data_IF_528058168387
#
_entry.id   IF_528058168387
#
_cell.length_a   1.000
_cell.length_b   1.000
_cell.length_c   1.000
_cell.angle_alpha   90.00
_cell.angle_beta   90.00
_cell.angle_gamma   90.00
#
_symmetry.space_group_name_H-M   'P 1'
#
loop_
_entity.id
_entity.type
_entity.pdbx_description
1 polymer ?
#
# COMPACT_ATOMS: atom_id res chain seq x y z
N UNK A 1 -14.77 9.99 27.80
CA UNK A 1 -14.02 10.48 27.30
C UNK A 1 -14.13 10.76 26.05
N UNK A 2 -15.07 12.06 25.68
CA UNK A 2 -15.58 12.40 24.31
C UNK A 2 -14.81 13.09 23.55
N UNK A 3 -14.65 11.93 22.58
CA UNK A 3 -13.78 12.23 21.33
C UNK A 3 -15.51 12.41 20.47
N UNK A 4 -15.53 13.82 19.99
CA UNK A 4 -16.65 14.54 19.65
C UNK A 4 -16.38 13.42 18.14
N UNK A 5 -18.50 13.54 17.70
CA UNK A 5 -18.28 13.02 16.38
C UNK A 5 -18.00 13.79 15.59
N UNK A 6 -17.54 13.54 14.30
CA UNK A 6 -17.40 14.71 13.65
C UNK A 6 -17.75 14.44 11.84
N UNK A 7 -18.38 15.70 11.39
CA UNK A 7 -19.11 15.38 10.06
C UNK A 7 -17.78 15.12 9.12
N UNK A 8 -18.26 13.89 8.40
CA UNK A 8 -16.63 13.71 7.29
C UNK A 8 -15.73 12.83 8.76
N UNK A 9 -15.67 12.53 9.85
CA UNK A 9 -15.47 11.50 10.28
C UNK A 9 -16.17 10.10 9.89
N UNK A 10 -14.92 8.88 10.47
CA UNK A 10 -15.70 7.65 9.90
C UNK A 10 -16.66 7.31 11.82
N UNK A 11 -17.57 6.70 10.92
CA UNK A 11 -18.29 5.66 12.46
C UNK A 11 -17.89 4.09 12.35
N UNK A 12 -16.90 3.05 12.92
CA UNK A 12 -16.42 2.10 12.51
C UNK A 12 -16.83 1.45 13.73
N UNK A 13 -17.26 0.19 13.53
CA UNK A 13 -17.86 -0.98 14.42
C UNK A 13 -16.61 -1.67 14.48
N UNK A 14 -17.34 -2.63 15.38
CA UNK A 14 -15.85 -3.62 15.95
C UNK A 14 -15.36 -5.04 14.48
N UNK A 15 -14.69 -5.08 14.96
CA UNK A 15 -13.84 -5.99 13.78
C UNK A 15 -14.44 -7.46 14.00
N UNK A 16 -14.68 -8.41 12.68
CA UNK A 16 -15.50 -9.27 12.63
C UNK A 16 -14.20 -9.97 11.60
N UNK A 17 -14.31 -10.81 12.23
CA UNK A 17 -13.02 -11.81 11.48
C UNK A 17 -11.47 -11.05 10.98
N UNK A 18 -11.46 -10.19 11.60
CA UNK A 18 -9.81 -9.10 11.40
C UNK A 18 -10.63 -7.87 10.65
N UNK A 19 -11.59 -8.07 10.17
CA UNK A 19 -12.49 -6.83 9.13
C UNK A 19 -13.24 -6.07 10.21
N UNK A 20 -13.06 -4.04 9.98
CA UNK A 20 -13.89 -3.59 10.54
C UNK A 20 -14.72 -3.13 9.36
N UNK A 21 -16.21 -3.02 9.70
CA UNK A 21 -16.87 -2.01 9.02
C UNK A 21 -17.01 -0.23 9.31
N UNK A 22 -17.12 0.24 8.19
CA UNK A 22 -16.96 1.97 8.60
C UNK A 22 -17.66 2.51 7.48
N UNK A 23 -18.49 3.94 8.01
CA UNK A 23 -18.96 4.27 7.05
C UNK A 23 -19.08 6.21 7.45
N UNK A 24 -18.74 6.89 6.44
CA UNK A 24 -18.35 8.50 6.96
C UNK A 24 -19.60 8.89 7.45
N UNK A 25 -19.48 9.78 8.26
CA UNK A 25 -20.63 10.54 8.92
C UNK A 25 -20.94 11.85 7.76
N UNK A 26 -21.98 11.93 7.52
CA UNK A 26 -22.72 13.37 6.44
C UNK A 26 -22.89 14.24 7.63
N UNK A 27 -23.54 13.70 8.55
CA UNK A 27 -24.37 14.99 9.23
C UNK A 27 -24.90 14.57 10.57
N UNK A 28 -24.64 15.43 11.53
CA UNK A 28 -24.76 15.46 13.29
C UNK A 28 -25.79 15.77 13.40
N UNK A 29 -26.96 15.31 13.87
CA UNK A 29 -28.43 15.79 13.65
C UNK A 29 -28.64 16.73 15.14
N UNK A 30 -28.17 15.24 16.12
CA UNK A 30 -28.53 15.64 17.20
C UNK A 30 -27.30 15.06 18.48
N UNK A 31 -27.93 14.97 19.76
CA UNK A 31 -27.31 13.90 20.16
C UNK A 31 -27.22 12.40 20.77
N UNK A 32 -28.38 11.99 19.64
CA UNK A 32 -28.36 10.37 19.78
C UNK A 32 -28.64 10.17 18.31
N UNK A 33 -28.45 11.10 17.32
CA UNK A 33 -29.12 10.46 15.73
C UNK A 33 -27.84 11.49 14.95
N UNK A 34 -27.52 10.73 13.99
CA UNK A 34 -26.52 11.01 13.24
C UNK A 34 -26.88 10.23 11.81
N UNK A 35 -26.20 11.58 10.69
CA UNK A 35 -26.48 10.77 9.01
C UNK A 35 -25.34 9.84 8.85
N UNK A 36 -25.29 9.05 8.03
CA UNK A 36 -24.07 8.62 7.66
C UNK A 36 -24.40 8.76 6.08
N UNK A 37 -23.37 9.20 5.08
CA UNK A 37 -23.13 9.44 4.03
C UNK A 37 -24.01 8.06 2.98
N UNK A 38 -23.36 7.13 3.76
CA UNK A 38 -23.63 5.73 3.12
C UNK A 38 -24.24 4.89 3.73
N UNK A 39 -24.58 3.77 3.92
CA UNK A 39 -25.11 2.86 4.47
C UNK A 39 -24.30 1.99 4.93
N UNK A 40 -24.06 0.99 6.15
CA UNK A 40 -23.27 0.10 6.27
C UNK A 40 -23.92 -0.95 5.59
N UNK A 41 -22.58 -2.15 4.82
CA UNK A 41 -22.95 -2.63 3.86
C UNK A 41 -22.39 -4.60 4.62
N UNK A 42 -23.01 -5.52 4.21
CA UNK A 42 -22.77 -6.84 4.07
C UNK A 42 -23.11 -7.12 5.54
N UNK A 43 -23.57 -8.26 5.78
CA UNK A 43 -24.13 -9.63 6.95
C UNK A 43 -23.41 -9.17 8.52
N UNK A 44 -22.26 -8.93 8.04
CA UNK A 44 -21.42 -8.68 9.61
C UNK A 44 -21.48 -7.63 10.15
N UNK A 45 -21.61 -6.28 9.47
CA UNK A 45 -21.65 -5.00 9.75
C UNK A 45 -23.94 -4.57 10.24
N UNK A 46 -24.51 -5.36 9.69
CA UNK A 46 -25.64 -5.26 9.76
C UNK A 46 -26.45 -5.55 10.82
N UNK A 47 -25.68 -7.36 11.38
CA UNK A 47 -26.07 -7.93 12.50
C UNK A 47 -25.70 -7.15 13.87
N UNK A 48 -24.65 -6.66 13.66
CA UNK A 48 -23.71 -6.27 14.99
C UNK A 48 -24.64 -4.55 15.10
N UNK A 49 -25.28 -3.87 14.24
CA UNK A 49 -26.45 -3.12 14.05
C UNK A 49 -27.65 -3.05 14.62
N UNK A 50 -28.35 -3.95 14.35
CA UNK A 50 -29.60 -4.29 14.58
C UNK A 50 -29.73 -5.67 15.70
N UNK A 51 -28.43 -6.32 16.22
CA UNK A 51 -29.06 -7.89 16.73
C UNK A 51 -29.56 -8.88 15.82
N UNK A 52 -29.83 -9.06 15.07
CA UNK A 52 -30.92 -9.94 13.62
C UNK A 52 -30.02 -10.39 13.07
N UNK A 53 -30.60 -11.68 13.25
CA UNK A 53 -29.96 -12.43 12.58
C UNK A 53 -30.05 -13.17 10.89
N UNK A 54 -31.53 -12.95 10.89
CA UNK A 54 -32.16 -12.80 9.44
C UNK A 54 -31.79 -11.73 8.39
N UNK A 55 -30.65 -11.97 8.15
CA UNK A 55 -29.88 -10.87 7.30
C UNK A 55 -28.90 -11.96 5.91
N UNK A 56 -28.83 -11.44 4.77
CA UNK A 56 -28.48 -12.20 3.77
C UNK A 56 -26.93 -11.29 3.92
N UNK A 57 -26.13 -12.52 2.59
CA UNK A 57 -24.95 -12.02 2.43
C UNK A 57 -24.91 -10.13 2.21
N UNK A 58 -25.79 -9.59 1.68
CA UNK A 58 -25.81 -8.34 0.79
C UNK A 58 -25.95 -7.23 2.28
N UNK A 59 -26.22 -7.97 3.13
CA UNK A 59 -26.62 -6.92 4.37
C UNK A 59 -28.38 -6.74 4.10
N UNK A 60 -29.35 -7.38 3.45
CA UNK A 60 -31.28 -7.21 3.96
C UNK A 60 -31.82 -7.70 4.37
N UNK A 61 -32.26 -7.64 5.55
CA UNK A 61 -33.14 -8.15 6.04
C UNK A 61 -34.39 -9.60 5.14
N UNK A 62 -34.09 -10.84 5.50
CA UNK A 62 -35.10 -11.74 4.86
C UNK A 62 -36.15 -11.64 5.37
N UNK A 63 -36.70 -11.21 6.51
CA UNK A 63 -37.88 -10.81 6.85
C UNK A 63 -38.47 -9.42 7.11
N UNK A 64 -39.35 -9.18 6.25
CA UNK A 64 -39.88 -7.99 6.21
C UNK A 64 -40.56 -7.63 7.65
N UNK A 65 -41.44 -8.84 8.13
CA UNK A 65 -42.15 -8.96 8.98
C UNK A 65 -41.34 -8.34 10.42
N UNK A 66 -40.37 -8.76 10.84
CA UNK A 66 -39.74 -8.35 11.74
C UNK A 66 -39.36 -7.38 11.95
N UNK A 67 -39.77 -6.25 13.11
CA UNK A 67 -39.18 -4.86 13.07
C UNK A 67 -38.81 -4.88 14.42
N UNK A 68 -37.35 -3.82 14.21
CA UNK A 68 -36.54 -3.97 15.45
C UNK A 68 -35.36 -5.29 15.75
N UNK A 69 -34.69 -4.96 16.49
CA UNK A 69 -33.75 -5.96 16.80
C UNK A 69 -34.33 -7.33 18.19
N UNK A 70 -33.70 -8.33 18.53
CA UNK A 70 -34.32 -9.01 19.14
C UNK A 70 -34.21 -8.04 20.94
N UNK A 71 -35.33 -8.43 21.96
CA UNK A 71 -35.32 -8.05 22.86
C UNK A 71 -34.06 -8.08 24.26
N UNK A 72 -34.16 -6.91 24.58
CA UNK A 72 -32.99 -6.33 25.23
C UNK A 72 -31.58 -6.24 24.29
N UNK A 73 -31.92 -5.86 23.10
CA UNK A 73 -30.61 -5.50 22.32
C UNK A 73 -30.67 -3.92 22.42
N UNK A 74 -29.35 -3.47 22.54
CA UNK A 74 -29.05 -2.33 23.34
C UNK A 74 -28.01 -1.49 22.04
N UNK A 75 -28.04 -2.07 21.06
CA UNK A 75 -26.58 -1.71 19.82
C UNK A 75 -25.63 -2.17 20.40
N UNK A 76 -25.17 -1.51 18.77
CA UNK A 76 -23.16 -1.94 18.72
C UNK A 76 -22.51 -0.96 19.36
N UNK A 77 -21.21 -1.41 20.19
CA UNK A 77 -20.13 -0.60 20.34
C UNK A 77 -20.05 -0.21 18.81
N UNK A 78 -19.69 1.07 19.32
CA UNK A 78 -18.28 1.34 18.04
C UNK A 78 -17.75 2.58 18.17
N UNK A 79 -16.60 3.17 17.61
CA UNK A 79 -15.50 4.15 17.32
C UNK A 79 -15.68 5.41 16.73
N UNK A 80 -15.30 6.52 16.67
CA UNK A 80 -15.28 7.61 16.00
C UNK A 80 -13.73 7.40 15.12
N UNK A 81 -13.11 7.39 14.46
CA UNK A 81 -12.07 8.17 13.62
C UNK A 81 -12.44 9.43 12.88
N UNK A 82 -11.72 10.76 13.47
CA UNK A 82 -12.04 11.84 12.79
C UNK A 82 -11.55 11.82 11.29
N UNK A 83 -11.91 13.17 10.58
CA UNK A 83 -11.88 12.79 9.49
C UNK A 83 -9.96 13.62 9.30
N UNK A 84 -9.07 13.19 9.26
CA UNK A 84 -7.68 13.63 8.84
C UNK A 84 -8.00 14.78 7.65
N UNK A 85 -7.60 15.78 7.60
CA UNK A 85 -7.46 16.41 6.48
C UNK A 85 -5.67 16.75 5.99
N UNK A 86 -5.52 15.71 4.81
CA UNK A 86 -4.47 15.56 4.21
C UNK A 86 -4.22 16.35 3.74
N UNK A 87 -4.56 17.48 3.49
CA UNK A 87 -4.44 18.49 2.68
C UNK A 87 -3.32 19.30 3.24
N UNK A 88 -3.23 19.30 4.74
CA UNK A 88 -2.28 20.34 5.27
C UNK A 88 -0.73 19.38 5.48
N UNK A 89 -1.20 17.85 4.70
CA UNK A 89 0.14 17.28 5.23
C UNK A 89 1.07 17.40 3.76
N UNK A 90 -0.12 16.87 2.81
CA UNK A 90 0.90 17.34 1.29
C UNK A 90 0.83 19.13 1.20
N UNK A 91 0.36 19.62 2.01
CA UNK A 91 1.21 21.63 1.86
C UNK A 91 2.62 21.39 2.45
N UNK A 92 3.02 20.68 3.88
CA UNK A 92 4.08 20.70 4.43
C UNK A 92 5.36 19.83 3.30
N UNK A 93 4.63 18.93 2.88
CA UNK A 93 5.61 17.96 1.90
C UNK A 93 6.11 19.22 0.49
N UNK A 94 5.31 19.57 0.04
CA UNK A 94 5.07 20.51 -1.19
C UNK A 94 6.14 21.90 -0.33
N UNK A 95 6.01 22.26 0.32
CA UNK A 95 7.10 23.52 0.76
C UNK A 95 8.43 22.88 1.01
N UNK A 96 8.25 21.67 1.65
CA UNK A 96 9.87 21.03 1.78
C UNK A 96 10.48 20.55 0.36
N UNK A 97 9.54 19.91 -0.29
CA UNK A 97 10.33 19.77 -1.93
C UNK A 97 10.25 21.04 -2.11
N UNK A 98 10.04 22.51 -2.43
CA UNK A 98 10.15 23.21 -3.66
C UNK A 98 11.32 24.20 -2.76
N UNK A 99 11.12 23.96 -1.27
CA UNK A 99 12.84 24.31 -0.55
C UNK A 99 14.03 23.77 -1.05
N UNK A 100 13.65 22.53 -1.96
CA UNK A 100 15.12 22.11 -2.68
C UNK A 100 15.20 20.55 -1.43
N UNK A 101 14.65 20.37 -0.27
CA UNK A 101 14.46 19.64 0.73
C UNK A 101 14.08 17.81 -0.06
N UNK A 102 14.51 16.81 0.63
CA UNK A 102 14.21 15.46 0.19
C UNK A 102 12.84 14.91 1.41
N UNK A 103 12.12 14.44 0.87
CA UNK A 103 11.30 13.23 1.58
C UNK A 103 10.90 12.21 1.75
N UNK A 104 11.53 10.73 1.99
CA UNK A 104 11.15 9.59 2.35
C UNK A 104 9.79 8.76 2.56
N UNK A 105 9.67 8.37 1.26
CA UNK A 105 8.54 7.59 1.67
C UNK A 105 8.66 6.11 1.49
N UNK A 106 7.75 4.87 1.91
CA UNK A 106 7.42 3.92 1.18
C UNK A 106 6.32 3.76 0.86
N UNK A 107 6.31 3.77 -0.65
CA UNK A 107 5.00 3.13 -1.55
C UNK A 107 3.90 2.65 -0.73
N UNK A 108 4.58 1.18 -0.60
CA UNK A 108 3.86 -0.41 -0.09
C UNK A 108 2.83 0.20 0.98
N UNK A 109 3.36 0.97 1.92
CA UNK A 109 2.41 1.40 3.04
C UNK A 109 2.57 0.35 4.35
N UNK A 110 3.12 -0.75 4.08
CA UNK A 110 3.30 -2.13 5.21
C UNK A 110 4.30 -2.79 4.93
N UNK A 111 5.16 -3.54 6.12
CA UNK A 111 5.86 -4.85 5.89
C UNK A 111 5.40 -5.83 5.95
N UNK A 112 5.83 -6.55 4.63
CA UNK A 112 5.76 -8.29 4.58
C UNK A 112 6.63 -8.87 4.33
N UNK A 113 6.42 -10.39 4.67
CA UNK A 113 7.14 -11.05 3.83
C UNK A 113 7.02 -12.05 2.35
N UNK A 114 6.59 -11.07 1.68
CA UNK A 114 6.44 -11.66 -0.01
C UNK A 114 7.70 -11.13 -0.34
N UNK A 115 7.75 -12.28 -1.55
CA UNK A 115 8.79 -12.13 -2.91
C UNK A 115 8.82 -11.33 -3.38
N UNK A 116 7.32 -10.45 -4.29
CA UNK A 116 7.04 -9.32 -4.72
C UNK A 116 6.35 -7.93 -3.99
N UNK A 117 7.21 -7.18 -4.31
CA UNK A 117 6.50 -6.06 -4.19
C UNK A 117 4.55 -6.01 -4.14
N UNK A 118 4.70 -4.97 -2.78
CA UNK A 118 3.21 -4.90 -2.65
C UNK A 118 2.48 -3.86 -3.97
N UNK A 119 1.27 -4.21 -3.87
CA UNK A 119 0.58 -2.64 -4.75
C UNK A 119 0.89 -1.72 -4.10
N UNK A 120 1.55 -0.10 -5.32
CA UNK A 120 1.77 0.69 -4.02
C UNK A 120 1.05 1.97 -4.10
N UNK A 121 1.28 2.48 -3.02
CA UNK A 121 0.17 3.64 -2.80
C UNK A 121 0.05 4.83 -3.16
N UNK A 122 -0.72 5.55 -3.43
CA UNK A 122 -1.17 6.90 -4.67
C UNK A 122 -0.15 8.16 -4.02
N UNK A 123 0.27 7.73 -2.42
CA UNK A 123 1.03 9.20 -1.87
C UNK A 123 2.47 9.75 -2.69
N UNK A 124 3.18 8.44 -2.89
CA UNK A 124 4.32 9.11 -3.55
C UNK A 124 3.68 9.84 -5.03
N UNK A 125 3.38 9.04 -6.13
CA UNK A 125 2.59 9.69 -7.06
C UNK A 125 2.01 11.14 -7.40
N UNK A 126 0.82 11.14 -5.76
CA UNK A 126 -0.04 12.74 -5.62
C UNK A 126 1.39 13.62 -5.15
N UNK A 127 2.07 13.20 -4.17
CA UNK A 127 3.02 14.46 -3.68
C UNK A 127 3.99 14.67 -4.94
N UNK A 128 4.34 13.70 -5.69
CA UNK A 128 5.70 14.22 -6.89
C UNK A 128 5.03 15.39 -7.77
N UNK A 129 3.30 14.55 -8.34
CA UNK A 129 2.42 15.48 -9.30
C UNK A 129 2.32 16.80 -8.57
N UNK A 130 2.06 16.84 -7.65
CA UNK A 130 1.14 18.01 -6.31
C UNK A 130 2.32 19.07 -6.44
N UNK A 131 3.62 18.78 -6.51
CA UNK A 131 4.44 19.80 -5.55
C UNK A 131 5.21 20.32 -7.47
N UNK A 132 5.14 19.03 -8.56
CA UNK A 132 5.21 19.84 -9.57
C UNK A 132 4.44 20.56 -10.77
N UNK A 133 3.13 20.26 -9.80
CA UNK A 133 2.22 20.95 -10.23
C UNK A 133 1.91 22.82 -9.81
N UNK A 134 2.88 22.68 -8.47
CA UNK A 134 3.05 24.24 -8.00
C UNK A 134 3.86 24.98 -8.47
N UNK A 135 5.05 24.02 -8.23
CA UNK A 135 6.71 24.41 -8.65
C UNK A 135 7.06 23.41 -9.67
N UNK A 136 6.74 23.90 -10.98
CA UNK A 136 6.94 23.13 -12.46
C UNK A 136 8.59 23.13 -12.29
N UNK A 137 9.46 23.85 -11.96
CA UNK A 137 11.42 24.48 -12.16
C UNK A 137 12.09 23.70 -11.29
N UNK A 138 11.23 22.98 -10.44
CA UNK A 138 12.03 22.44 -8.97
C UNK A 138 12.99 21.53 -9.38
N UNK A 139 13.02 21.35 -10.07
CA UNK A 139 13.93 19.51 -11.06
C UNK A 139 13.70 18.89 -10.33
N UNK A 140 12.47 18.46 -9.52
CA UNK A 140 12.17 17.03 -8.16
C UNK A 140 12.34 16.14 -9.19
N UNK A 141 12.90 15.08 -8.46
CA UNK A 141 13.20 13.68 -9.03
C UNK A 141 12.53 12.52 -7.85
N UNK A 142 12.34 11.59 -8.41
CA UNK A 142 12.12 10.37 -7.59
C UNK A 142 13.16 9.36 -7.68
N UNK A 143 14.14 9.15 -6.62
CA UNK A 143 15.20 8.42 -6.21
C UNK A 143 14.90 7.04 -5.63
N UNK A 144 14.52 5.70 -6.53
CA UNK A 144 14.16 4.50 -5.82
C UNK A 144 15.45 3.87 -5.14
N UNK A 145 15.35 3.67 -4.00
CA UNK A 145 15.51 3.17 -3.27
C UNK A 145 15.01 1.60 -2.52
N UNK A 146 16.37 0.71 -2.81
CA UNK A 146 16.13 -0.66 -2.67
C UNK A 146 16.72 -1.18 -1.21
N UNK A 147 16.01 -2.03 -0.10
CA UNK A 147 16.55 -2.17 0.84
C UNK A 147 16.49 -3.52 0.66
N UNK A 148 17.99 -4.55 0.62
CA UNK A 148 18.12 -5.67 1.07
C UNK A 148 18.56 -6.26 1.85
N UNK A 149 17.48 -7.12 2.86
CA UNK A 149 18.30 -7.44 4.08
C UNK A 149 18.87 -8.79 3.64
N UNK A 150 19.91 -9.20 4.55
CA UNK A 150 20.55 -10.91 4.69
C UNK A 150 19.76 -11.25 5.79
N UNK A 151 19.60 -12.13 5.93
CA UNK A 151 19.21 -12.86 7.59
C UNK A 151 18.27 -12.47 8.22
N UNK A 152 17.66 -11.06 7.88
CA UNK A 152 16.11 -10.10 8.57
C UNK A 152 16.04 -10.48 10.40
N UNK A 153 15.96 -11.95 10.34
CA UNK A 153 16.01 -12.69 11.82
C UNK A 153 16.74 -12.68 12.54
N UNK A 154 18.28 -12.49 11.90
CA UNK A 154 19.47 -12.25 12.93
C UNK A 154 19.69 -10.98 13.17
N UNK A 155 20.13 -10.78 15.00
CA UNK A 155 20.59 -9.72 15.19
C UNK A 155 22.11 -9.36 14.81
N UNK A 156 22.31 -8.11 14.15
CA UNK A 156 23.73 -7.61 13.65
C UNK A 156 23.26 -7.83 11.95
N UNK A 157 22.33 -8.92 11.76
CA UNK A 157 21.97 -8.97 9.99
C UNK A 157 23.02 -7.65 9.44
N UNK A 158 23.19 -7.67 8.09
CA UNK A 158 23.78 -7.13 6.88
C UNK A 158 22.34 -6.46 6.16
N UNK A 159 22.53 -4.86 5.68
CA UNK A 159 21.88 -4.74 4.75
C UNK A 159 22.67 -3.77 3.38
N UNK A 160 22.46 -4.04 2.20
CA UNK A 160 22.43 -3.20 1.18
C UNK A 160 21.27 -2.20 1.09
N UNK A 161 21.44 -1.38 0.76
CA UNK A 161 21.00 0.07 0.56
C UNK A 161 21.55 0.41 -0.60
N UNK A 162 20.33 0.29 -1.52
CA UNK A 162 20.93 0.93 -3.40
C UNK A 162 20.02 1.62 -3.86
N UNK A 163 20.63 2.78 -4.29
CA UNK A 163 19.83 4.14 -4.95
C UNK A 163 19.82 3.46 -6.59
N UNK A 164 18.60 3.57 -7.16
CA UNK A 164 18.75 3.29 -8.76
C UNK A 164 18.70 4.69 -9.23
N UNK A 165 18.44 4.70 -10.46
CA UNK A 165 18.75 6.30 -11.55
C UNK A 165 17.85 7.05 -10.95
N UNK A 166 17.37 8.24 -11.07
CA UNK A 166 16.56 9.37 -10.16
C UNK A 166 15.13 9.25 -11.69
N UNK A 167 14.27 8.97 -11.34
CA UNK A 167 13.32 8.95 -12.44
C UNK A 167 12.85 10.39 -12.44
N UNK A 168 12.31 11.17 -13.46
CA UNK A 168 12.04 12.40 -14.00
C UNK A 168 10.85 12.39 -14.27
N UNK A 169 9.62 13.27 -13.60
CA UNK A 169 8.25 13.22 -13.54
C UNK A 169 7.90 13.44 -15.41
N UNK A 170 7.50 12.64 -16.50
CA UNK A 170 7.23 13.40 -17.41
C UNK A 170 5.72 14.49 -17.65
N UNK A 171 6.35 16.05 -18.46
CA UNK A 171 5.86 16.50 -18.06
C UNK A 171 4.40 16.91 -18.38
N UNK A 172 3.85 15.60 -19.55
CA UNK A 172 2.62 15.36 -20.14
C UNK A 172 1.83 14.83 -18.63
N UNK A 173 2.33 14.49 -17.95
CA UNK A 173 1.50 13.85 -16.75
C UNK A 173 1.25 15.12 -15.57
N UNK A 174 2.31 15.49 -15.46
CA UNK A 174 1.89 17.06 -14.76
C UNK A 174 0.85 17.91 -15.36
N UNK A 175 0.64 17.89 -16.98
CA UNK A 175 -0.26 18.72 -17.16
C UNK A 175 -1.82 17.72 -17.06
N UNK A 176 -1.67 16.59 -17.05
CA UNK A 176 -2.76 15.64 -17.32
C UNK A 176 -3.65 15.84 -15.50
N UNK A 177 -2.22 15.86 -14.71
CA UNK A 177 -2.94 16.05 -13.31
C UNK A 177 -3.12 17.09 -13.02
N UNK A 178 -3.03 18.75 -13.72
CA UNK A 178 -4.05 19.80 -13.81
C UNK A 178 -4.90 20.00 -14.16
N UNK A 179 -4.95 18.96 -15.17
CA UNK A 179 -6.69 19.34 -16.32
C UNK A 179 -7.58 18.39 -15.54
N UNK A 180 -7.42 17.82 -14.55
CA UNK A 180 -8.48 17.31 -13.84
C UNK A 180 -8.10 15.39 -13.70
N UNK A 181 -7.47 15.18 -14.92
CA UNK A 181 -7.55 13.88 -15.47
C UNK A 181 -6.41 12.65 -14.10
N UNK A 182 -6.64 13.30 -12.87
CA UNK A 182 -5.32 12.33 -11.71
C UNK A 182 -5.21 11.21 -11.78
N UNK A 183 -6.53 10.67 -11.81
CA UNK A 183 -6.36 9.20 -11.20
C UNK A 183 -5.48 8.49 -12.42
N UNK A 184 -5.75 8.92 -13.84
CA UNK A 184 -4.43 8.49 -14.83
C UNK A 184 -3.45 8.79 -15.13
N UNK A 185 -3.15 10.00 -14.65
CA UNK A 185 -1.53 10.42 -13.97
C UNK A 185 -1.05 9.79 -12.99
N UNK A 186 -1.92 9.89 -12.37
CA UNK A 186 -1.07 8.76 -10.97
C UNK A 186 -0.92 7.76 -10.98
N UNK A 187 -1.87 6.47 -12.09
CA UNK A 187 -1.37 5.20 -12.50
C UNK A 187 -0.20 5.08 -13.07
N UNK A 188 -0.36 6.15 -14.45
CA UNK A 188 0.92 6.11 -15.17
C UNK A 188 2.60 6.44 -14.21
N UNK A 189 2.33 7.24 -12.92
CA UNK A 189 3.38 7.37 -12.49
C UNK A 189 3.62 6.11 -11.69
N UNK A 190 2.75 5.79 -10.89
CA UNK A 190 3.32 4.53 -10.20
C UNK A 190 3.56 3.37 -11.07
N UNK A 191 3.23 3.12 -11.87
CA UNK A 191 3.30 1.98 -13.16
C UNK A 191 5.15 2.30 -13.83
N UNK A 192 5.41 3.44 -13.53
CA UNK A 192 6.80 3.74 -13.62
C UNK A 192 7.76 4.07 -12.38
N UNK A 193 7.16 4.44 -10.77
CA UNK A 193 7.74 4.13 -10.13
C UNK A 193 8.12 2.66 -9.48
N UNK A 194 6.78 1.51 -10.21
CA UNK A 194 7.13 0.20 -9.73
C UNK A 194 8.05 -0.40 -10.43
N UNK A 195 8.56 -0.13 -11.98
CA UNK A 195 9.30 -0.70 -12.80
C UNK A 195 10.97 -0.14 -11.92
N UNK A 196 10.73 0.79 -11.42
CA UNK A 196 12.17 1.21 -10.88
C UNK A 196 12.46 0.86 -9.31
N UNK A 197 11.57 0.84 -8.78
CA UNK A 197 11.97 -0.21 -7.13
C UNK A 197 12.23 -1.66 -7.95
N UNK A 198 12.00 -2.25 -8.80
CA UNK A 198 11.96 -3.77 -9.10
C UNK A 198 12.91 -3.60 -9.72
N UNK A 199 13.89 -2.64 -10.39
CA UNK A 199 15.61 -2.24 -10.37
C UNK A 199 16.20 -2.58 -9.58
N UNK A 200 15.67 -2.14 -8.11
CA UNK A 200 16.91 -1.89 -7.24
C UNK A 200 16.35 -3.30 -6.29
N UNK A 201 15.40 -3.75 -6.68
CA UNK A 201 14.98 -4.49 -5.43
C UNK A 201 15.49 -5.88 -6.07
N UNK A 202 15.36 -7.27 -4.85
CA UNK A 202 15.01 -8.89 -5.54
C UNK A 202 13.96 -9.58 -5.48
N UNK A 203 13.57 -8.99 -6.40
CA UNK A 203 11.99 -9.99 -6.70
C UNK A 203 11.89 -11.43 -7.06
N UNK A 204 10.75 -12.50 -6.51
CA UNK A 204 10.95 -13.91 -7.09
C UNK A 204 9.48 -13.81 -7.53
N UNK A 205 9.31 -14.72 -8.64
CA UNK A 205 7.57 -15.25 -8.38
C UNK A 205 7.21 -15.62 -6.97
N UNK A 206 7.80 -16.83 -6.79
CA UNK A 206 7.80 -17.64 -5.48
C UNK A 206 8.79 -17.65 -4.65
N UNK A 207 8.67 -18.59 -2.76
CA UNK A 207 9.64 -18.74 -2.46
C UNK A 207 11.05 -19.90 -2.96
N UNK A 208 10.12 -20.52 -3.14
CA UNK A 208 10.69 -21.84 -3.97
C UNK A 208 12.06 -21.38 -4.78
N UNK A 209 11.61 -20.60 -5.79
CA UNK A 209 12.14 -20.23 -6.93
C UNK A 209 13.63 -19.12 -6.27
N UNK A 210 13.02 -18.11 -5.03
CA UNK A 210 13.77 -17.94 -4.32
C UNK A 210 15.27 -18.61 -3.82
N UNK A 211 14.59 -19.59 -3.13
CA UNK A 211 15.60 -20.51 -2.50
C UNK A 211 16.49 -20.78 -3.15
N UNK A 212 16.17 -21.55 -4.65
CA UNK A 212 16.48 -22.01 -5.58
C UNK A 212 17.62 -21.41 -6.03
N UNK A 213 17.21 -19.76 -6.32
CA UNK A 213 18.54 -19.09 -6.80
C UNK A 213 19.54 -18.63 -5.53
N UNK A 214 19.28 -18.77 -4.08
CA UNK A 214 20.22 -18.66 -3.38
C UNK A 214 21.49 -20.25 -3.07
N UNK A 215 20.54 -21.17 -3.52
CA UNK A 215 21.41 -22.05 -3.79
C UNK A 215 22.67 -21.93 -4.85
N UNK A 216 21.48 -21.99 -5.67
CA UNK A 216 22.45 -21.63 -6.88
C UNK A 216 23.98 -20.83 -7.17
N UNK A 217 23.07 -19.51 -6.55
CA UNK A 217 24.32 -18.73 -6.53
C UNK A 217 25.60 -18.92 -5.23
N UNK A 218 25.09 -19.89 -4.54
CA UNK A 218 26.08 -20.62 -3.47
C UNK A 218 26.88 -21.64 -4.16
N UNK A 219 26.31 -22.69 -5.22
CA UNK A 219 27.32 -23.38 -6.14
C UNK A 219 28.04 -22.80 -7.08
N UNK A 220 27.47 -21.52 -7.58
CA UNK A 220 28.02 -20.95 -8.18
C UNK A 220 29.88 -19.88 -8.48
N UNK A 221 29.92 -19.59 -6.87
CA UNK A 221 31.08 -19.39 -6.15
C UNK A 221 32.40 -20.26 -6.51
N UNK A 222 32.73 -20.35 -7.90
CA UNK A 222 33.86 -21.51 -7.72
C UNK A 222 35.12 -21.01 -7.00
N UNK A 223 35.40 -20.19 -6.62
CA UNK A 223 36.87 -19.74 -5.73
C UNK A 223 37.14 -19.43 -4.21
N UNK A 224 35.49 -20.10 -3.57
CA UNK A 224 35.46 -19.88 -2.34
C UNK A 224 35.15 -18.60 -1.51
N UNK A 225 35.81 -17.65 -2.51
CA UNK A 225 35.95 -15.78 -2.37
C UNK A 225 34.79 -15.61 -1.47
N UNK A 226 34.50 -14.54 -0.23
CA UNK A 226 33.43 -14.13 0.08
C UNK A 226 32.79 -13.19 -1.07
N UNK A 227 31.83 -12.71 -1.76
CA UNK A 227 31.61 -12.00 -2.34
C UNK A 227 30.70 -10.69 -1.99
N UNK A 228 31.31 -9.50 -2.48
CA UNK A 228 30.90 -8.08 -1.69
C UNK A 228 29.71 -8.22 -1.84
N UNK A 229 28.47 -7.74 -1.01
CA UNK A 229 27.10 -7.73 -0.93
C UNK A 229 26.66 -7.34 -1.86
N UNK A 230 26.75 -6.02 -1.82
CA UNK A 230 26.03 -5.12 -3.48
C UNK A 230 26.11 -6.12 -4.78
N UNK A 231 27.83 -7.02 -5.10
CA UNK A 231 27.84 -8.27 -6.10
C UNK A 231 26.89 -9.78 -5.54
N UNK A 232 26.50 -9.80 -4.65
CA UNK A 232 25.59 -10.71 -4.23
C UNK A 232 24.13 -10.76 -4.75
N UNK A 233 23.97 -9.25 -4.16
CA UNK A 233 22.16 -8.43 -4.74
C UNK A 233 22.31 -8.66 -6.46
N UNK A 234 23.24 -8.27 -6.88
CA UNK A 234 23.40 -8.51 -8.63
C UNK A 234 23.20 -9.41 -9.39
N UNK A 235 23.95 -10.56 -8.72
CA UNK A 235 24.57 -12.03 -8.73
C UNK A 235 22.62 -12.71 -8.61
N UNK A 236 22.00 -12.27 -7.80
CA UNK A 236 20.55 -12.69 -7.34
C UNK A 236 19.56 -12.54 -8.23
N UNK A 237 19.90 -11.51 -8.62
CA UNK A 237 18.92 -10.41 -9.54
C UNK A 237 19.29 -10.95 -10.89
N UNK A 238 20.34 -11.24 -11.57
CA UNK A 238 20.75 -11.77 -12.34
C UNK A 238 20.22 -13.36 -12.60
N UNK A 239 20.54 -14.08 -12.13
CA UNK A 239 20.04 -15.79 -11.99
C UNK A 239 18.28 -15.43 -11.75
N UNK A 240 17.70 -14.61 -10.92
CA UNK A 240 15.93 -14.78 -11.19
C UNK A 240 15.74 -14.68 -12.29
N UNK A 241 16.22 -13.69 -12.99
CA UNK A 241 15.58 -12.89 -14.76
C UNK A 241 15.90 -14.58 -15.09
N UNK A 242 17.33 -14.79 -15.43
CA UNK A 242 17.70 -15.48 -16.19
C UNK A 242 16.97 -17.06 -15.99
N UNK A 243 16.76 -17.54 -14.50
CA UNK A 243 15.86 -18.84 -14.71
C UNK A 243 14.55 -18.55 -14.53
N UNK A 244 13.66 -17.37 -14.74
CA UNK A 244 12.36 -16.94 -15.48
C UNK A 244 12.35 -16.87 -16.31
N UNK A 245 13.22 -16.49 -17.07
CA UNK A 245 13.60 -16.41 -18.84
C UNK A 245 13.53 -17.93 -19.16
N UNK A 246 14.00 -19.07 -18.78
CA UNK A 246 14.76 -20.10 -19.53
C UNK A 246 13.82 -21.66 -18.45
N UNK A 247 13.13 -21.16 -17.74
CA UNK A 247 12.56 -22.47 -16.56
C UNK A 247 12.16 -23.07 -17.20
N UNK A 248 11.42 -22.80 -18.38
CA UNK A 248 10.37 -24.32 -19.19
C UNK A 248 11.39 -24.81 -20.82
N UNK A 249 12.58 -24.55 -20.33
CA UNK A 249 13.63 -24.94 -21.05
C UNK A 249 13.75 -26.41 -20.87
N UNK A 250 13.84 -27.44 -21.88
CA UNK A 250 14.11 -28.61 -20.65
C UNK A 250 15.47 -29.24 -20.69
N UNK A 251 16.67 -28.18 -20.77
CA UNK A 251 17.51 -28.59 -19.82
C UNK A 251 17.69 -27.87 -18.95
N UNK A 252 16.88 -27.19 -18.57
CA UNK A 252 16.35 -26.64 -16.78
C UNK A 252 15.67 -27.37 -16.67
N UNK A 253 14.20 -27.87 -17.31
CA UNK A 253 13.61 -28.77 -16.30
C UNK A 253 13.98 -30.15 -15.79
N UNK A 254 15.46 -30.81 -16.82
CA UNK A 254 15.83 -31.91 -16.62
C UNK A 254 16.75 -31.39 -15.01
N UNK A 255 17.35 -30.55 -14.58
CA UNK A 255 18.05 -30.68 -13.86
C UNK A 255 17.45 -30.58 -11.91
#
# INVERSE_FOLDING_TARGET
DGKEVQIGGLLVLPSVNGTAANAEIEEVINAEEIRLKKPFKGQAAMQQLTGREDIDSNGKFTDENVKGGPEGFTGSKYKTAPKVDQTQVYDAVFDRLSAGGAVGIFPEGGSHDRTELLPLKAGVAIMALGALAASPDSGLKIVPCGMNYFHAHKFRSRAVVEFGNPVEVPKELVELYKNGERREAVSQLLDTVYQALVAVTVTSPDYDTLMLIQAARRLYNPTGKKLPLPMVVELNRRLVKGYTHYKDDPRIVSL
#
